data_IF_713196401354
#
_entry.id   IF_713196401354
#
_cell.length_a   1.000
_cell.length_b   1.000
_cell.length_c   1.000
_cell.angle_alpha   90.00
_cell.angle_beta   90.00
_cell.angle_gamma   90.00
#
_symmetry.space_group_name_H-M   'P 1'
#
loop_
_entity.id
_entity.type
_entity.pdbx_description
1 polymer ?
#
# COMPACT_ATOMS: atom_id res chain seq x y z
N UNK A 1 -3.75 0.78 3.85
CA UNK A 1 -4.19 1.20 2.89
C UNK A 1 -4.85 -0.21 2.88
N UNK A 2 -4.58 -0.88 1.84
CA UNK A 2 -4.82 -2.24 1.55
C UNK A 2 -5.18 -3.40 3.05
N UNK A 3 -4.03 -3.68 3.20
CA UNK A 3 -4.01 -4.47 5.13
C UNK A 3 -5.26 -4.38 5.57
N UNK A 4 -5.42 -2.61 6.33
CA UNK A 4 -6.48 -2.09 6.95
C UNK A 4 -7.79 -2.93 6.18
N UNK A 5 -8.15 -2.08 4.96
CA UNK A 5 -9.45 -2.70 3.98
C UNK A 5 -9.77 -3.64 4.40
N UNK A 6 -8.79 -4.73 4.22
CA UNK A 6 -8.93 -6.55 4.25
C UNK A 6 -9.24 -6.91 5.46
N UNK A 7 -8.82 -6.44 6.29
CA UNK A 7 -9.05 -6.99 7.89
C UNK A 7 -10.20 -6.18 8.68
N UNK A 8 -10.80 -4.73 8.09
CA UNK A 8 -12.11 -4.90 8.37
C UNK A 8 -13.22 -5.62 7.52
N UNK A 9 -12.59 -5.92 6.31
CA UNK A 9 -14.06 -6.64 5.60
C UNK A 9 -13.73 -8.09 6.17
N UNK A 10 -13.08 -8.89 7.09
CA UNK A 10 -12.68 -9.87 7.61
C UNK A 10 -13.73 -10.49 8.56
N UNK A 11 -13.59 -11.72 8.68
CA UNK A 11 -14.73 -12.24 9.74
C UNK A 11 -13.81 -11.66 10.95
N UNK A 12 -13.12 -11.43 11.37
CA UNK A 12 -12.77 -11.19 12.51
C UNK A 12 -11.61 -9.85 12.68
N UNK A 13 -12.82 -8.77 12.72
CA UNK A 13 -11.54 -7.76 12.51
C UNK A 13 -10.64 -7.15 13.45
N UNK A 14 -11.25 -6.72 14.37
CA UNK A 14 -10.51 -6.81 15.61
C UNK A 14 -8.59 -7.70 15.53
N UNK A 15 -8.89 -8.81 15.71
CA UNK A 15 -7.70 -9.91 15.81
C UNK A 15 -6.85 -9.56 14.67
N UNK A 16 -7.23 -9.67 13.34
CA UNK A 16 -6.73 -8.86 11.92
C UNK A 16 -6.21 -7.91 12.29
N UNK A 17 -6.94 -6.27 12.70
CA UNK A 17 -6.37 -5.07 12.92
C UNK A 17 -4.88 -5.07 14.09
N UNK A 18 -4.71 -6.11 15.39
CA UNK A 18 -4.20 -6.32 15.95
C UNK A 18 -2.41 -7.01 15.41
N UNK A 19 -3.08 -7.91 14.79
CA UNK A 19 -2.01 -8.68 14.10
C UNK A 19 -1.24 -7.36 12.94
N UNK A 20 -2.13 -6.63 12.20
CA UNK A 20 -1.02 -5.94 11.22
C UNK A 20 -0.40 -4.38 12.29
N UNK A 21 -1.38 -3.88 13.15
CA UNK A 21 -0.64 -3.09 14.18
C UNK A 21 0.63 -3.51 15.16
N UNK A 22 1.13 -5.18 15.26
CA UNK A 22 1.83 -5.58 15.39
C UNK A 22 2.99 -6.33 14.22
N UNK A 23 2.32 -6.08 13.51
CA UNK A 23 3.55 -6.14 12.31
C UNK A 23 3.93 -4.85 11.75
N UNK A 24 3.39 -3.74 11.82
CA UNK A 24 3.59 -2.46 11.36
C UNK A 24 4.81 -1.06 12.68
N UNK A 25 4.66 -2.00 13.54
CA UNK A 25 4.99 -1.32 15.07
C UNK A 25 6.74 -1.72 15.01
N UNK A 26 7.21 -2.79 13.76
CA UNK A 26 8.50 -3.12 13.67
C UNK A 26 9.09 -3.12 12.21
N UNK A 27 8.07 -2.58 11.40
CA UNK A 27 8.50 -1.70 10.07
C UNK A 27 8.39 -0.29 9.98
N UNK A 28 9.59 0.37 9.46
CA UNK A 28 8.89 1.91 8.96
C UNK A 28 7.82 1.57 7.75
N UNK A 29 6.67 2.62 8.08
CA UNK A 29 5.69 3.13 7.35
C UNK A 29 6.05 4.03 6.72
N UNK A 30 6.19 4.18 5.38
CA UNK A 30 6.69 4.96 4.43
C UNK A 30 5.57 5.75 4.24
N UNK A 31 5.83 7.23 3.93
CA UNK A 31 4.25 7.82 3.22
C UNK A 31 4.69 7.57 1.68
N UNK A 32 2.97 7.67 1.33
CA UNK A 32 3.43 7.77 -0.40
C UNK A 32 3.27 8.94 -0.50
N UNK A 33 3.83 9.93 -0.75
CA UNK A 33 3.90 11.39 -1.14
C UNK A 33 4.06 12.23 -2.40
N UNK A 34 3.92 13.00 -2.84
CA UNK A 34 4.15 13.47 -3.90
C UNK A 34 5.42 13.48 -4.98
N UNK A 35 6.31 13.17 -4.41
CA UNK A 35 7.38 13.08 -4.82
C UNK A 35 7.67 11.20 -5.45
N UNK A 36 6.74 10.44 -4.45
CA UNK A 36 6.77 9.15 -4.81
C UNK A 36 5.39 9.28 -6.24
N UNK A 37 4.48 9.89 -5.71
CA UNK A 37 3.14 10.36 -6.96
C UNK A 37 3.82 10.27 -8.26
N UNK A 38 4.72 11.57 -8.28
CA UNK A 38 5.69 11.97 -9.56
C UNK A 38 5.98 10.81 -10.49
N UNK A 39 6.61 10.43 -9.29
CA UNK A 39 7.90 9.39 -9.65
C UNK A 39 7.23 8.00 -10.59
N UNK A 40 5.89 7.49 -9.79
CA UNK A 40 5.02 6.52 -9.86
C UNK A 40 4.09 7.02 -11.26
N UNK A 41 3.90 8.16 -11.91
CA UNK A 41 3.37 8.69 -13.19
C UNK A 41 4.50 8.61 -14.03
N UNK A 42 5.50 9.04 -14.00
CA UNK A 42 6.97 8.87 -15.25
C UNK A 42 6.97 7.27 -14.99
N UNK A 43 6.95 6.51 -14.72
CA UNK A 43 7.17 5.13 -14.66
C UNK A 43 6.08 4.41 -15.09
N UNK A 44 4.60 4.97 -15.06
CA UNK A 44 3.42 4.47 -15.96
C UNK A 44 3.36 5.48 -17.48
N UNK A 45 3.91 6.07 -17.44
CA UNK A 45 3.93 6.92 -18.98
C UNK A 45 5.10 6.18 -19.58
N UNK A 46 6.10 5.86 -18.82
CA UNK A 46 7.09 4.81 -19.81
C UNK A 46 6.82 3.46 -20.14
N UNK A 47 6.07 2.84 -19.33
CA UNK A 47 5.51 1.61 -19.35
C UNK A 47 4.36 1.58 -21.04
N UNK A 48 3.68 2.10 -20.61
CA UNK A 48 2.87 3.08 -22.01
C UNK A 48 3.13 3.22 -23.11
N UNK A 49 4.17 3.83 -22.88
CA UNK A 49 5.14 4.30 -24.28
C UNK A 49 5.88 2.53 -25.12
N UNK A 50 6.30 2.07 -23.71
CA UNK A 50 6.96 0.59 -24.28
C UNK A 50 6.05 -0.56 -24.93
N UNK A 51 4.12 -0.32 -25.12
CA UNK A 51 3.43 -1.24 -24.83
C UNK A 51 3.46 -2.21 -24.16
N UNK A 52 4.06 -2.13 -22.05
CA UNK A 52 3.44 -2.88 -21.74
C UNK A 52 2.92 -2.33 -20.16
N UNK A 53 1.82 -2.05 -20.66
CA UNK A 53 1.01 -1.74 -19.73
C UNK A 53 -0.74 -1.18 -20.22
#
# INVERSE_FOLDING_TARGET
MELIYWAEKSATPERNLSDIDGLAARLEVLKYDQGVAAHTGQLRAKLVRAGTH
#
